data_IF_363061963396
#
_entry.id   IF_363061963396
#
_cell.length_a   1.000
_cell.length_b   1.000
_cell.length_c   1.000
_cell.angle_alpha   90.00
_cell.angle_beta   90.00
_cell.angle_gamma   90.00
#
_symmetry.space_group_name_H-M   'P 1'
#
loop_
_entity.id
_entity.type
_entity.pdbx_description
1 polymer ?
#
# COMPACT_ATOMS: atom_id res chain seq x y z
N UNK A 1 -7.39 -7.66 -2.71
CA UNK A 1 -7.35 -6.18 -2.67
C UNK A 1 -6.95 -5.72 -1.15
N UNK A 2 -7.81 -6.01 -0.12
CA UNK A 2 -7.49 -5.84 1.08
C UNK A 2 -6.06 -5.35 1.51
N UNK A 3 -5.83 -6.55 1.34
CA UNK A 3 -3.85 -6.42 1.48
C UNK A 3 -3.07 -5.01 1.23
N UNK A 4 -3.81 -5.13 -0.17
CA UNK A 4 -2.92 -4.03 -0.73
C UNK A 4 -3.37 -2.61 -0.68
N UNK A 5 -4.49 -2.21 -0.47
CA UNK A 5 -5.47 -1.00 0.30
C UNK A 5 -4.99 -0.76 1.35
N UNK A 6 -4.91 -1.79 2.37
CA UNK A 6 -4.26 -1.64 3.69
C UNK A 6 -2.54 -1.29 3.78
N UNK A 7 -2.03 -2.15 2.61
CA UNK A 7 -0.17 -1.33 2.59
C UNK A 7 -0.28 0.18 2.00
N UNK A 8 -1.25 0.05 0.92
CA UNK A 8 -1.13 1.60 0.31
C UNK A 8 -1.53 2.97 1.25
N UNK A 9 -2.18 2.69 2.51
CA UNK A 9 -2.84 3.65 3.11
C UNK A 9 -1.52 3.88 4.23
N UNK A 10 -1.08 2.72 4.46
CA UNK A 10 -0.10 2.77 6.07
C UNK A 10 1.23 3.18 5.24
N UNK A 11 1.25 3.21 4.12
CA UNK A 11 2.86 3.42 3.56
C UNK A 11 2.31 5.28 2.72
N UNK A 12 1.32 5.80 2.07
CA UNK A 12 1.28 6.96 1.79
C UNK A 12 0.65 7.77 3.51
N UNK A 13 0.30 7.74 4.28
CA UNK A 13 -0.60 8.64 5.47
C UNK A 13 0.26 8.35 6.66
N UNK A 14 1.45 7.09 6.79
CA UNK A 14 2.42 7.24 7.77
C UNK A 14 3.30 7.21 7.57
N UNK A 15 3.99 6.68 6.39
CA UNK A 15 5.32 6.58 5.88
C UNK A 15 5.96 4.87 6.46
N UNK A 16 5.26 4.13 6.34
CA UNK A 16 5.62 3.01 7.09
C UNK A 16 6.50 2.23 6.87
N UNK A 17 7.67 1.82 7.44
CA UNK A 17 8.41 0.96 6.82
C UNK A 17 8.14 -0.03 6.58
N UNK A 18 8.91 -0.88 5.18
CA UNK A 18 8.27 -2.36 5.26
C UNK A 18 7.90 -3.49 6.51
N UNK A 19 9.27 -3.39 7.40
CA UNK A 19 9.48 -3.96 8.66
C UNK A 19 8.25 -4.08 10.07
N UNK A 20 7.74 -2.67 9.79
CA UNK A 20 6.68 -2.20 10.53
C UNK A 20 5.60 -2.03 9.80
N UNK A 21 5.24 -2.43 9.16
CA UNK A 21 3.92 -2.75 8.17
C UNK A 21 3.89 -3.92 8.24
N UNK A 22 4.72 -4.61 7.97
CA UNK A 22 4.44 -6.30 8.07
C UNK A 22 3.67 -6.76 9.60
N UNK A 23 4.45 -6.18 10.52
CA UNK A 23 4.00 -6.23 11.92
C UNK A 23 2.65 -5.75 12.41
N UNK A 24 2.33 -5.15 11.77
CA UNK A 24 0.95 -4.40 11.59
C UNK A 24 -0.09 -5.00 10.96
N UNK A 25 0.28 -5.15 9.89
CA UNK A 25 -0.72 -6.39 8.80
C UNK A 25 -0.94 -7.28 9.81
N UNK A 26 0.08 -8.10 10.12
CA UNK A 26 0.22 -9.27 11.27
C UNK A 26 -1.23 -9.23 12.12
N UNK A 27 -1.04 -8.44 12.97
CA UNK A 27 -2.18 -8.08 14.10
C UNK A 27 -3.15 -7.66 13.42
N UNK A 28 -3.47 -6.68 12.43
CA UNK A 28 -4.69 -6.31 12.07
C UNK A 28 -5.34 -7.90 11.44
N UNK A 29 -4.59 -8.61 10.48
CA UNK A 29 -5.41 -9.88 10.10
C UNK A 29 -5.09 -11.28 10.50
N UNK A 30 -5.27 -11.02 12.07
CA UNK A 30 -4.76 -12.10 12.87
C UNK A 30 -5.73 -13.25 12.71
N UNK A 31 -7.34 -12.85 12.74
CA UNK A 31 -8.31 -13.74 12.44
C UNK A 31 -8.36 -13.81 11.27
N UNK A 32 -8.19 -13.45 10.06
CA UNK A 32 -8.69 -13.51 8.91
C UNK A 32 -7.65 -14.73 8.28
N UNK A 33 -8.09 -14.97 7.08
CA UNK A 33 -7.44 -16.28 6.19
C UNK A 33 -6.17 -16.37 5.33
N UNK A 34 -5.22 -15.17 5.84
CA UNK A 34 -3.83 -14.76 5.44
C UNK A 34 -2.77 -15.13 6.00
N UNK A 35 -2.06 -16.31 5.66
CA UNK A 35 -1.07 -16.69 6.46
C UNK A 35 0.40 -15.56 6.78
N UNK A 36 0.58 -15.61 7.06
CA UNK A 36 2.22 -14.80 7.79
C UNK A 36 2.94 -14.64 6.17
N UNK A 37 3.21 -15.84 5.36
CA UNK A 37 3.94 -15.79 4.46
C UNK A 37 3.45 -15.20 3.00
N UNK A 38 2.03 -15.27 3.01
CA UNK A 38 0.26 -14.81 2.57
C UNK A 38 1.02 -12.95 2.32
N UNK A 39 0.83 -12.66 3.31
CA UNK A 39 1.16 -11.01 3.86
C UNK A 39 2.20 -10.50 3.38
N UNK A 40 3.64 -11.24 3.43
CA UNK A 40 4.89 -10.94 2.97
C UNK A 40 4.84 -11.62 1.88
N UNK A 41 4.51 -12.26 0.98
CA UNK A 41 4.25 -12.16 -0.28
C UNK A 41 3.61 -10.88 -1.00
N UNK A 42 2.29 -10.62 -0.69
CA UNK A 42 2.09 -9.77 -1.34
C UNK A 42 2.26 -8.18 -1.10
N UNK A 43 3.19 -7.90 0.25
CA UNK A 43 4.19 -7.36 0.97
C UNK A 43 5.24 -6.68 0.12
N UNK A 44 5.83 -7.83 -0.27
CA UNK A 44 6.83 -7.57 -1.74
C UNK A 44 6.11 -7.35 -3.20
N UNK A 45 5.43 -7.80 -2.87
CA UNK A 45 4.86 -6.97 -4.67
C UNK A 45 4.17 -6.13 -4.67
N UNK A 46 3.73 -5.34 -3.36
CA UNK A 46 3.36 -4.01 -3.30
C UNK A 46 4.34 -3.41 -3.43
N UNK A 47 5.43 -2.75 -2.62
CA UNK A 47 6.62 -2.48 -2.49
C UNK A 47 7.50 -2.47 -4.16
N UNK A 48 7.29 -3.55 -4.82
CA UNK A 48 7.97 -3.57 -6.28
C UNK A 48 7.32 -3.19 -7.51
N UNK A 49 5.95 -3.42 -7.36
CA UNK A 49 5.22 -2.64 -8.40
C UNK A 49 4.76 -1.00 -7.89
N UNK A 50 4.56 -1.28 -6.20
CA UNK A 50 4.55 0.48 -6.05
C UNK A 50 5.51 1.77 -6.96
N UNK A 51 6.60 0.81 -6.83
CA UNK A 51 8.00 1.77 -7.14
C UNK A 51 7.88 1.47 -8.52
N UNK A 52 7.94 0.31 -9.04
CA UNK A 52 8.40 0.35 -10.63
C UNK A 52 7.05 1.18 -11.55
N UNK A 53 5.71 1.28 -11.10
CA UNK A 53 4.15 1.46 -11.87
C UNK A 53 4.68 3.29 -11.71
N UNK A 54 5.40 3.83 -11.06
CA UNK A 54 5.65 5.31 -10.16
C UNK A 54 5.85 6.14 -12.05
N UNK A 55 6.04 5.75 -13.19
CA UNK A 55 6.21 6.48 -14.37
C UNK A 55 4.51 6.58 -14.93
N UNK A 56 3.72 6.37 -14.57
CA UNK A 56 2.39 5.93 -14.99
C UNK A 56 0.96 6.73 -14.21
N UNK A 57 1.90 6.89 -12.85
CA UNK A 57 1.07 8.31 -12.31
C UNK A 57 1.83 9.67 -12.43
N UNK A 58 2.51 10.00 -13.24
CA UNK A 58 2.96 11.37 -13.92
C UNK A 58 1.83 11.78 -14.71
N UNK A 59 1.67 10.84 -15.48
CA UNK A 59 0.94 11.02 -16.70
C UNK A 59 -0.96 11.24 -16.07
N UNK A 60 -1.27 11.00 -15.17
CA UNK A 60 -2.47 10.84 -14.88
C UNK A 60 -3.24 12.24 -14.99
N UNK A 61 -4.93 12.26 -15.73
CA UNK A 61 -5.40 13.35 -15.78
C UNK A 61 -5.81 14.07 -14.34
N UNK A 62 -6.01 15.18 -14.73
CA UNK A 62 -6.26 15.63 -13.40
C UNK A 62 -7.63 15.10 -13.05
N UNK A 63 -7.95 14.56 -11.62
CA UNK A 63 -9.32 14.24 -10.67
C UNK A 63 -9.65 14.64 -9.08
N UNK A 64 -10.35 15.07 -8.79
CA UNK A 64 -10.37 15.49 -7.48
C UNK A 64 -9.89 14.27 -6.79
N UNK A 65 -9.20 14.83 -5.54
CA UNK A 65 -9.16 14.22 -4.41
C UNK A 65 -9.69 13.49 -3.51
N UNK A 66 -10.32 12.32 -3.08
CA UNK A 66 -11.37 11.84 -2.55
C UNK A 66 -10.51 11.19 -1.30
N UNK A 67 -11.20 11.56 -0.35
CA UNK A 67 -10.63 11.04 0.76
C UNK A 67 -8.77 11.50 1.53
N UNK A 68 -8.26 11.22 2.66
CA UNK A 68 -7.12 11.66 3.30
C UNK A 68 -5.82 11.54 2.90
N UNK A 69 -6.03 10.60 1.26
CA UNK A 69 -4.51 10.36 0.51
C UNK A 69 -4.74 10.06 -0.87
N UNK A 70 -3.95 10.86 -1.41
CA UNK A 70 -4.11 11.27 -2.84
C UNK A 70 -2.74 10.46 -3.71
N UNK A 71 -3.33 9.63 -4.93
CA UNK A 71 -1.48 9.00 -5.77
C UNK A 71 -1.33 10.34 -7.13
N UNK A 72 -1.80 11.42 -7.11
CA UNK A 72 -1.47 12.34 -8.25
C UNK A 72 -0.33 12.88 -7.33
N UNK A 73 0.65 12.71 -8.74
CA UNK A 73 2.15 13.81 -8.36
C UNK A 73 1.83 15.34 -7.68
N UNK A 74 0.87 15.82 -8.00
CA UNK A 74 0.35 17.33 -7.57
C UNK A 74 -0.46 17.88 -7.07
N UNK A 75 -0.11 16.71 -6.27
CA UNK A 75 -1.02 16.88 -4.56
C UNK A 75 -2.54 16.82 -4.35
#
# INVERSE_FOLDING_TARGET
YELHDFFLYYVLRWGCPPAKLFRIAKQAFRESEFSNETILKWLKNFYRRFFNQQFKRNCLPDGPKVGSVCLSPRG
#
